data_IF_228434662758
#
_entry.id   IF_228434662758
#
_cell.length_a   1.000
_cell.length_b   1.000
_cell.length_c   1.000
_cell.angle_alpha   90.00
_cell.angle_beta   90.00
_cell.angle_gamma   90.00
#
_symmetry.space_group_name_H-M   'P 1'
#
loop_
_entity.id
_entity.type
_entity.pdbx_description
1 polymer ?
#
# COMPACT_ATOMS: atom_id res chain seq x y z
N UNK A 1 -14.33 23.53 -7.10
CA UNK A 1 -14.07 22.11 -6.58
C UNK A 1 -15.11 20.77 -6.13
N UNK A 2 -14.94 19.86 -7.15
CA UNK A 2 -15.80 19.08 -6.55
C UNK A 2 -15.08 17.77 -5.19
N UNK A 3 -16.37 18.14 -4.33
CA UNK A 3 -15.77 17.35 -2.89
C UNK A 3 -15.50 15.99 -2.87
N UNK A 4 -16.00 15.29 -4.05
CA UNK A 4 -15.98 14.24 -4.11
C UNK A 4 -14.56 14.01 -4.84
N UNK A 5 -13.45 14.81 -5.56
CA UNK A 5 -12.57 14.18 -5.83
C UNK A 5 -11.17 14.94 -4.64
N UNK A 6 -11.59 15.60 -3.61
CA UNK A 6 -10.47 15.77 -2.47
C UNK A 6 -10.55 14.61 -1.47
N UNK A 7 -11.80 13.95 -1.53
CA UNK A 7 -11.96 12.90 -0.14
C UNK A 7 -11.07 11.91 -0.77
N UNK A 8 -11.43 11.89 -2.22
CA UNK A 8 -10.44 10.54 -2.80
C UNK A 8 -8.72 11.03 -3.31
N UNK A 9 -8.52 12.15 -2.81
CA UNK A 9 -6.56 12.81 -3.05
C UNK A 9 -6.38 12.34 -1.39
N UNK A 10 -6.81 12.42 0.05
CA UNK A 10 -6.50 11.80 1.00
C UNK A 10 -6.09 10.78 0.99
N UNK A 11 -6.48 9.84 0.12
CA UNK A 11 -6.34 8.00 0.33
C UNK A 11 -4.82 7.95 0.85
N UNK A 12 -4.53 7.65 2.36
CA UNK A 12 -3.20 7.62 2.76
C UNK A 12 -3.40 6.56 3.64
N UNK A 13 -2.20 5.37 3.78
CA UNK A 13 -2.24 4.73 5.09
C UNK A 13 -2.06 5.54 5.85
N UNK A 14 -2.60 5.36 7.14
CA UNK A 14 -2.16 5.96 8.47
C UNK A 14 -0.90 5.52 8.64
N UNK A 15 0.16 6.72 9.52
CA UNK A 15 1.33 6.45 9.90
C UNK A 15 1.70 6.89 11.47
N UNK A 16 2.38 5.72 11.93
CA UNK A 16 2.68 4.49 11.83
C UNK A 16 2.01 3.50 11.16
N UNK A 17 2.47 2.35 10.24
CA UNK A 17 1.38 1.88 9.21
C UNK A 17 1.12 0.86 10.41
N UNK A 18 -0.37 0.89 10.22
CA UNK A 18 -1.25 -0.21 11.49
C UNK A 18 -1.46 -1.43 10.81
N UNK A 19 -0.16 -2.27 10.19
CA UNK A 19 -0.23 -3.36 9.59
C UNK A 19 1.34 -4.12 9.37
N UNK A 20 1.31 -5.75 10.46
CA UNK A 20 1.75 -6.58 10.02
C UNK A 20 3.05 -7.05 9.05
N UNK A 21 3.89 -7.44 8.89
CA UNK A 21 4.07 -8.25 8.23
C UNK A 21 3.24 -10.01 7.48
N UNK A 22 2.62 -10.11 8.63
CA UNK A 22 1.61 -11.13 7.84
C UNK A 22 0.53 -10.70 7.46
N UNK A 23 -0.17 -9.70 7.45
CA UNK A 23 -1.23 -9.10 6.78
C UNK A 23 -0.96 -8.60 5.47
N UNK A 24 0.39 -8.27 5.57
CA UNK A 24 1.13 -7.90 4.17
C UNK A 24 1.19 -8.70 3.06
N UNK A 25 1.48 -10.11 3.75
CA UNK A 25 1.65 -11.46 2.96
C UNK A 25 0.67 -12.07 2.29
N UNK A 26 -0.58 -12.08 3.86
CA UNK A 26 -2.06 -12.62 3.19
C UNK A 26 -2.78 -11.79 2.26
N UNK A 27 -2.44 -10.22 2.31
CA UNK A 27 -3.04 -9.54 0.96
C UNK A 27 -1.99 -9.42 -0.06
N UNK A 28 -0.99 -9.78 -0.41
CA UNK A 28 -0.13 -9.49 -1.44
C UNK A 28 -0.26 -11.26 -1.81
N UNK A 29 -1.27 -12.49 -0.90
CA UNK A 29 -1.31 -13.83 -1.30
C UNK A 29 -2.95 -13.80 -2.12
N UNK A 30 -3.69 -13.04 -1.48
CA UNK A 30 -5.14 -13.12 -2.05
C UNK A 30 -5.15 -12.28 -3.56
N UNK A 31 -4.41 -11.15 -3.04
CA UNK A 31 -4.30 -10.50 -4.46
C UNK A 31 -3.54 -11.44 -5.88
N UNK A 32 -2.67 -12.44 -5.12
CA UNK A 32 -1.90 -13.04 -6.18
C UNK A 32 -1.95 -14.37 -5.99
N UNK A 33 -2.98 -15.69 -7.04
CA UNK A 33 -3.09 -16.66 -7.17
C UNK A 33 -1.61 -17.87 -6.93
N UNK A 34 -0.26 -16.84 -7.07
CA UNK A 34 0.87 -17.52 -6.88
C UNK A 34 1.98 -16.95 -5.89
N UNK A 35 2.93 -17.73 -5.22
CA UNK A 35 4.01 -16.66 -4.64
C UNK A 35 4.22 -15.92 -5.80
N UNK A 36 5.21 -14.67 -5.40
CA UNK A 36 5.94 -13.46 -6.06
C UNK A 36 6.97 -14.37 -6.70
N UNK A 37 7.33 -13.94 -7.49
CA UNK A 37 8.94 -14.04 -8.25
C UNK A 37 9.78 -13.29 -8.25
N UNK A 38 8.99 -12.00 -7.92
CA UNK A 38 9.58 -10.87 -8.14
C UNK A 38 9.75 -10.23 -6.57
N UNK A 39 10.96 -9.46 -6.10
CA UNK A 39 10.93 -8.60 -4.85
C UNK A 39 9.94 -7.65 -4.76
N UNK A 40 9.61 -7.35 -3.91
CA UNK A 40 8.78 -6.20 -3.38
C UNK A 40 9.60 -4.90 -3.06
N UNK A 41 9.56 -3.55 -3.62
CA UNK A 41 10.04 -2.90 -2.95
C UNK A 41 9.39 -1.82 -1.93
N UNK A 42 9.35 -0.67 -1.61
CA UNK A 42 8.69 0.07 -0.62
C UNK A 42 7.52 0.54 -0.91
N UNK A 43 7.30 0.79 -2.18
CA UNK A 43 6.03 1.49 -3.21
C UNK A 43 5.18 0.64 -2.95
N UNK A 44 5.45 -0.42 -3.92
CA UNK A 44 4.50 -2.26 -3.29
C UNK A 44 3.72 -2.28 -1.99
N UNK A 45 4.64 -2.07 -1.22
CA UNK A 45 3.79 -2.15 0.46
C UNK A 45 3.04 -0.94 0.77
N UNK A 46 3.71 0.27 0.58
CA UNK A 46 2.85 1.48 0.65
C UNK A 46 1.41 1.22 -0.24
N UNK A 47 1.42 1.03 -1.64
CA UNK A 47 0.05 0.46 -2.01
C UNK A 47 -0.39 -0.55 -0.92
N UNK A 48 -0.04 -1.89 -0.89
CA UNK A 48 -0.96 -2.89 -0.07
C UNK A 48 -1.09 -2.38 1.23
N UNK A 49 -0.36 -1.74 1.61
CA UNK A 49 -1.08 -1.06 3.32
C UNK A 49 -2.33 -0.04 2.80
N UNK A 50 -2.34 0.97 1.91
CA UNK A 50 -3.36 1.41 1.24
C UNK A 50 -4.90 0.83 1.14
N UNK A 51 -4.12 0.42 0.74
CA UNK A 51 -5.22 -0.81 0.19
C UNK A 51 -6.17 -1.76 1.45
N UNK A 52 -5.31 -2.07 2.29
CA UNK A 52 -5.50 -2.39 3.26
C UNK A 52 -6.92 -1.44 4.32
N UNK A 53 -6.14 -0.40 5.22
CA UNK A 53 -6.64 0.68 5.62
C UNK A 53 -8.07 1.03 4.79
N UNK A 54 -8.09 1.30 3.33
CA UNK A 54 -9.29 1.01 2.77
C UNK A 54 -10.79 0.09 3.39
N UNK A 55 -9.48 -1.44 3.40
CA UNK A 55 -10.78 -2.39 3.49
C UNK A 55 -11.21 -2.37 5.09
N UNK A 56 -10.21 -1.59 6.18
CA UNK A 56 -10.51 -1.93 7.09
C UNK A 56 -11.50 -1.00 7.96
N UNK A 57 -11.72 0.04 7.01
CA UNK A 57 -12.38 1.63 6.92
C UNK A 57 -13.40 1.59 6.39
N UNK A 58 -13.66 0.36 5.84
CA UNK A 58 -15.33 0.19 4.84
C UNK A 58 -14.93 1.10 3.45
N UNK A 59 -13.80 1.98 3.12
CA UNK A 59 -14.03 2.42 2.31
C UNK A 59 -13.35 2.34 0.99
N UNK A 60 -14.46 1.18 0.31
CA UNK A 60 -13.90 0.25 -0.55
C UNK A 60 -15.28 0.86 -1.71
N UNK A 61 -14.31 2.13 -1.98
CA UNK A 61 -14.76 2.72 -3.00
C UNK A 61 -14.27 2.50 -4.29
N UNK A 62 -15.50 2.43 -5.32
CA UNK A 62 -15.54 1.88 -6.85
C UNK A 62 -14.51 2.77 -7.70
N UNK A 63 -13.13 2.79 -7.12
CA UNK A 63 -11.93 3.56 -7.93
C UNK A 63 -11.20 2.57 -9.10
N UNK A 64 -11.07 3.26 -10.09
CA UNK A 64 -10.34 2.74 -11.30
C UNK A 64 -8.82 1.67 -11.01
N UNK A 65 -8.52 0.76 -10.73
CA UNK A 65 -7.11 0.95 -10.79
C UNK A 65 -6.50 1.72 -11.63
N UNK A 66 -6.46 2.04 -12.26
CA UNK A 66 -5.29 2.98 -12.60
C UNK A 66 -5.51 4.73 -11.86
N UNK A 67 -6.85 5.10 -11.42
CA UNK A 67 -7.01 6.08 -10.75
C UNK A 67 -6.26 5.64 -9.44
N UNK A 68 -6.60 4.44 -8.91
CA UNK A 68 -5.43 3.97 -7.65
C UNK A 68 -4.39 4.44 -7.82
N UNK A 69 -3.93 3.62 -8.93
CA UNK A 69 -2.02 4.06 -8.80
C UNK A 69 -1.50 5.19 -9.43
N UNK A 70 -2.45 5.72 -9.62
CA UNK A 70 -1.92 7.48 -9.79
C UNK A 70 -2.22 8.26 -8.26
N UNK A 71 -3.13 8.17 -7.65
CA UNK A 71 -3.51 8.61 -6.60
C UNK A 71 -2.09 8.14 -5.30
N UNK A 72 -1.99 6.78 -5.39
CA UNK A 72 -0.78 6.03 -4.68
C UNK A 72 0.67 6.52 -5.04
N UNK A 73 1.11 6.27 -6.03
CA UNK A 73 2.35 7.20 -6.62
C UNK A 73 2.53 8.86 -6.43
N UNK A 74 1.34 9.53 -6.82
CA UNK A 74 1.47 10.80 -6.22
C UNK A 74 1.63 11.24 -4.11
N UNK A 75 0.85 10.22 -3.45
CA UNK A 75 1.17 10.16 -1.96
C UNK A 75 2.44 9.90 -1.93
N UNK A 76 2.97 8.69 -2.72
CA UNK A 76 4.49 8.33 -1.70
C UNK A 76 5.40 9.60 -2.62
N UNK A 77 5.06 10.06 -3.99
CA UNK A 77 6.32 10.81 -4.17
C UNK A 77 6.60 12.23 -3.03
N UNK A 78 5.57 12.14 -2.64
CA UNK A 78 4.97 13.70 -1.28
C UNK A 78 5.25 12.89 0.07
N UNK A 79 5.43 11.56 0.29
CA UNK A 79 5.73 10.54 1.56
C UNK A 79 7.44 11.47 2.12
N UNK A 80 7.36 11.40 3.49
CA UNK A 80 8.84 11.82 3.65
C UNK A 80 9.84 10.84 4.27
N UNK A 81 11.21 11.42 3.90
CA UNK A 81 12.30 10.15 3.57
C UNK A 81 11.75 8.86 4.72
N UNK A 82 11.84 9.68 6.28
CA UNK A 82 11.39 8.43 7.28
C UNK A 82 10.40 7.49 7.62
N UNK A 83 8.99 7.88 6.68
CA UNK A 83 8.19 7.07 5.99
C UNK A 83 8.36 6.28 5.32
N UNK A 84 9.29 6.71 4.14
CA UNK A 84 10.02 6.06 3.22
C UNK A 84 10.23 4.74 3.80
N UNK A 85 11.49 4.96 4.52
CA UNK A 85 12.57 4.33 5.15
C UNK A 85 11.97 3.01 5.90
N UNK A 86 10.65 3.49 6.78
CA UNK A 86 9.84 1.95 7.48
C UNK A 86 9.10 1.24 6.58
N UNK A 87 8.58 1.66 5.09
CA UNK A 87 8.04 0.76 3.95
C UNK A 87 9.81 0.13 3.31
N UNK A 88 10.54 1.04 3.48
CA UNK A 88 11.94 -0.11 2.85
C UNK A 88 12.11 -1.25 3.65
N UNK A 89 12.08 -1.02 5.16
CA UNK A 89 11.78 -2.13 6.18
C UNK A 89 10.96 -3.11 6.03
N UNK A 90 9.80 -2.70 6.06
CA UNK A 90 8.92 -3.83 5.33
C UNK A 90 8.87 -4.42 4.30
N UNK A 91 9.43 -3.52 2.73
CA UNK A 91 9.54 -4.38 2.44
C UNK A 91 10.88 -5.35 2.00
N UNK A 92 11.66 -5.27 3.06
CA UNK A 92 12.59 -6.28 3.16
C UNK A 92 12.57 -7.27 3.65
N UNK A 93 11.32 -6.78 5.04
CA UNK A 93 11.07 -7.97 5.72
C UNK A 93 10.13 -9.18 4.75
N UNK A 94 9.43 -8.29 4.29
CA UNK A 94 8.63 -9.19 3.62
C UNK A 94 9.17 -10.09 2.00
N UNK A 95 10.04 -9.22 1.49
CA UNK A 95 11.22 -10.16 0.98
C UNK A 95 11.92 -11.66 1.29
N UNK A 96 12.38 -10.81 2.80
CA UNK A 96 12.87 -12.26 3.55
C UNK A 96 11.53 -13.53 3.51
N UNK A 97 10.51 -12.82 4.17
CA UNK A 97 9.43 -14.25 4.60
C UNK A 97 9.15 -14.64 3.27
N UNK A 98 9.19 -14.63 2.00
CA UNK A 98 8.73 -15.22 0.58
C UNK A 98 10.82 -15.29 0.22
N UNK A 99 11.75 -15.65 1.00
CA UNK A 99 12.88 -16.26 0.39
C UNK A 99 13.11 -15.27 -0.79
N UNK A 100 13.00 -14.08 -1.06
CA UNK A 100 12.95 -13.27 -2.26
C UNK A 100 14.54 -12.68 -2.48
#
# INVERSE_FOLDING_TARGET
>A
MNYGVQIRAAIRPPFPPLITIQDIVRLLTINRQRRPRRKFNAFNIYRTTTIFHMQINNNILPISHDYFRSITSVNWDSEAPDVKKIYQGLARDTNSYYNL
#
